data_IF_386560759049
#
_entry.id   IF_386560759049
#
_cell.length_a   1.000
_cell.length_b   1.000
_cell.length_c   1.000
_cell.angle_alpha   90.00
_cell.angle_beta   90.00
_cell.angle_gamma   90.00
#
_symmetry.space_group_name_H-M   'P 1'
#
loop_
_entity.id
_entity.type
_entity.pdbx_description
1 polymer ?
#
# COMPACT_ATOMS: atom_id res chain seq x y z
N UNK A 1 -44.16 -19.66 37.27
CA UNK A 1 -43.86 -19.15 35.98
C UNK A 1 -44.43 -17.60 36.26
N UNK A 2 -42.94 -16.26 35.91
CA UNK A 2 -41.64 -17.05 35.07
C UNK A 2 -41.25 -15.38 35.63
N UNK A 3 -40.20 -15.50 35.87
CA UNK A 3 -38.86 -15.05 35.24
C UNK A 3 -38.47 -14.51 33.78
N UNK A 4 -38.72 -13.48 33.92
CA UNK A 4 -37.41 -12.82 32.97
C UNK A 4 -36.90 -11.54 33.32
N UNK A 5 -36.01 -11.44 33.63
CA UNK A 5 -34.88 -9.93 33.70
C UNK A 5 -34.52 -9.68 32.63
N UNK A 6 -35.40 -8.28 32.06
CA UNK A 6 -35.01 -7.36 30.92
C UNK A 6 -34.18 -7.00 31.19
N UNK A 7 -32.28 -7.47 31.45
CA UNK A 7 -30.99 -6.81 31.04
C UNK A 7 -31.17 -6.61 29.09
N UNK A 8 -31.12 -5.13 29.32
CA UNK A 8 -30.78 -4.44 28.15
C UNK A 8 -29.51 -4.83 28.31
N UNK A 9 -28.84 -5.87 27.76
CA UNK A 9 -27.08 -5.86 27.31
C UNK A 9 -27.00 -4.51 26.55
N UNK A 10 -26.45 -3.40 26.81
CA UNK A 10 -25.94 -2.72 26.01
C UNK A 10 -24.07 -3.50 25.42
N UNK A 11 -24.95 -4.29 24.69
CA UNK A 11 -24.37 -4.61 23.38
C UNK A 11 -23.67 -3.47 22.55
N UNK A 12 -23.11 -2.62 23.27
CA UNK A 12 -21.67 -1.98 22.55
C UNK A 12 -21.41 -2.46 21.25
N UNK A 13 -22.54 -2.76 20.32
CA UNK A 13 -21.53 -3.64 18.85
C UNK A 13 -20.32 -2.55 18.89
N UNK A 14 -19.22 -2.34 19.16
CA UNK A 14 -18.08 -1.99 18.75
C UNK A 14 -18.27 -2.47 16.94
N UNK A 15 -18.73 -1.46 16.39
CA UNK A 15 -19.03 -1.63 14.65
C UNK A 15 -17.20 -1.92 14.65
N UNK A 16 -16.81 -2.97 14.07
CA UNK A 16 -15.54 -2.50 13.77
C UNK A 16 -15.22 -1.46 12.62
N UNK A 17 -14.19 -0.19 13.12
CA UNK A 17 -14.28 0.71 12.76
C UNK A 17 -13.62 0.21 11.55
N UNK A 18 -14.38 0.03 9.96
CA UNK A 18 -13.23 -0.18 8.86
C UNK A 18 -12.55 0.44 8.69
N UNK A 19 -11.23 -0.33 8.70
CA UNK A 19 -10.02 0.13 8.67
C UNK A 19 -10.01 1.22 7.54
N UNK A 20 -9.92 2.58 7.42
CA UNK A 20 -10.11 3.88 6.48
C UNK A 20 -9.08 2.74 5.09
N UNK A 21 -7.92 2.61 5.77
CA UNK A 21 -7.43 1.63 5.10
C UNK A 21 -7.30 0.14 5.18
N UNK A 22 -7.76 -0.81 4.08
CA UNK A 22 -7.96 -2.06 4.10
C UNK A 22 -6.62 -2.88 4.10
N UNK A 23 -6.45 -3.41 4.89
CA UNK A 23 -5.54 -4.19 4.05
C UNK A 23 -5.74 -6.26 4.41
N UNK A 24 -5.15 -6.14 2.54
CA UNK A 24 -4.79 -7.17 2.40
C UNK A 24 -3.01 -8.70 2.41
N UNK A 25 -3.27 -9.32 3.67
CA UNK A 25 -2.08 -9.54 3.62
C UNK A 25 -0.32 -8.59 4.07
N UNK A 26 -0.97 -7.39 4.63
CA UNK A 26 0.07 -6.72 5.01
C UNK A 26 0.39 -5.48 4.31
N UNK A 27 -0.50 -5.63 3.07
CA UNK A 27 -0.61 -4.30 1.86
C UNK A 27 -1.80 -3.20 1.92
N UNK A 28 -2.42 -2.19 2.12
CA UNK A 28 -3.04 -1.35 1.91
C UNK A 28 -3.78 -1.63 0.40
N UNK A 29 -5.00 -1.59 0.63
CA UNK A 29 -5.64 -1.10 -0.64
C UNK A 29 -6.29 -0.16 -0.60
N UNK A 30 -5.66 0.23 -1.90
CA UNK A 30 -6.35 2.00 -1.98
C UNK A 30 -6.95 2.41 -3.57
N UNK A 31 -7.64 3.37 -2.81
CA UNK A 31 -8.64 3.50 -4.09
C UNK A 31 -8.99 5.02 -4.15
N UNK A 32 -9.75 5.51 -5.16
CA UNK A 32 -9.81 7.29 -4.86
C UNK A 32 -10.45 7.66 -4.16
N UNK A 33 -11.20 7.34 -3.06
CA UNK A 33 -11.53 7.91 -1.85
C UNK A 33 -10.49 7.81 -0.64
N UNK A 34 -8.99 7.20 -0.45
CA UNK A 34 -8.11 7.34 0.32
C UNK A 34 -6.95 7.03 0.02
N UNK A 35 -6.84 7.13 -1.49
CA UNK A 35 -5.50 6.94 -1.96
C UNK A 35 -4.17 8.19 -1.41
N UNK A 36 -5.04 9.60 -1.32
CA UNK A 36 -4.50 11.06 -1.39
C UNK A 36 -4.32 11.53 0.43
N UNK A 37 -5.22 10.39 1.18
CA UNK A 37 -5.09 10.44 2.64
C UNK A 37 -4.10 9.18 2.96
N UNK A 38 -3.46 8.06 2.12
CA UNK A 38 -2.95 7.38 2.55
C UNK A 38 -1.02 8.23 2.15
N UNK A 39 -1.18 8.59 0.97
CA UNK A 39 0.27 9.15 0.73
C UNK A 39 0.51 10.39 1.28
N UNK A 40 -0.31 11.30 2.51
CA UNK A 40 -0.45 11.87 3.41
C UNK A 40 0.39 11.20 4.68
N UNK A 41 -0.45 10.37 4.76
CA UNK A 41 0.02 9.37 6.42
C UNK A 41 0.97 8.81 6.72
N UNK A 42 1.34 7.82 5.89
CA UNK A 42 2.47 7.48 5.12
C UNK A 42 3.72 7.86 4.65
N UNK A 43 4.78 8.50 5.87
CA UNK A 43 5.87 9.02 5.27
C UNK A 43 6.96 8.33 4.37
N UNK A 44 6.81 6.88 3.95
CA UNK A 44 7.22 6.27 3.21
C UNK A 44 6.19 4.92 2.62
N UNK A 45 5.56 5.51 1.78
CA UNK A 45 4.62 4.05 1.29
C UNK A 45 5.14 4.34 0.03
N UNK A 46 5.50 2.67 -0.47
CA UNK A 46 5.26 1.90 -1.65
C UNK A 46 3.36 1.50 -2.41
N UNK A 47 3.67 1.99 -3.72
CA UNK A 47 2.28 2.01 -4.21
C UNK A 47 2.08 1.15 -5.50
N UNK A 48 1.82 0.00 -5.64
CA UNK A 48 1.91 -1.12 -7.05
C UNK A 48 0.17 -0.60 -7.67
N UNK A 49 0.64 0.07 -8.71
CA UNK A 49 -0.73 0.25 -9.83
C UNK A 49 -0.47 -0.75 -10.93
N UNK A 50 -1.96 -1.52 -10.47
CA UNK A 50 -1.89 -2.96 -11.10
C UNK A 50 -3.19 -2.98 -11.82
N UNK A 51 -3.45 -3.79 -12.41
CA UNK A 51 -4.63 -4.57 -13.44
C UNK A 51 -4.91 -5.92 -13.41
N UNK A 52 -6.12 -6.45 -12.73
CA UNK A 52 -6.16 -8.02 -11.87
C UNK A 52 -6.39 -8.85 -13.11
N UNK A 53 -6.34 -8.46 -14.34
CA UNK A 53 -6.28 -9.07 -16.12
C UNK A 53 -4.96 -9.23 -16.33
N UNK A 54 -4.14 -8.47 -15.86
CA UNK A 54 -2.62 -8.18 -16.53
C UNK A 54 -1.94 -9.99 -15.62
N UNK A 55 -1.22 -10.26 -16.87
CA UNK A 55 -0.36 -11.88 -16.63
C UNK A 55 0.37 -11.58 -15.59
N UNK A 56 1.35 -10.64 -15.87
CA UNK A 56 2.81 -10.02 -15.26
C UNK A 56 2.42 -9.43 -13.54
N UNK A 57 0.79 -8.96 -13.68
CA UNK A 57 0.40 -8.28 -12.05
C UNK A 57 0.22 -9.51 -11.26
N UNK A 58 0.18 -10.84 -12.54
CA UNK A 58 -0.66 -11.57 -11.50
C UNK A 58 0.41 -12.50 -10.99
N UNK A 59 1.52 -12.60 -11.51
CA UNK A 59 2.65 -12.97 -11.25
C UNK A 59 3.74 -12.58 -10.19
N UNK A 60 3.31 -11.35 -10.26
CA UNK A 60 4.18 -10.22 -9.26
C UNK A 60 3.30 -10.13 -7.92
N UNK A 61 2.08 -9.68 -7.80
CA UNK A 61 0.99 -10.19 -6.54
C UNK A 61 1.59 -10.65 -5.52
N UNK A 62 2.11 -11.56 -5.77
CA UNK A 62 3.00 -12.91 -4.50
C UNK A 62 4.33 -12.50 -4.06
N UNK A 63 4.88 -11.94 -5.10
CA UNK A 63 6.29 -11.30 -4.52
C UNK A 63 5.82 -9.91 -3.47
N UNK A 64 5.16 -9.52 -4.22
CA UNK A 64 4.46 -8.26 -3.33
C UNK A 64 4.39 -8.82 -2.05
N UNK A 65 3.50 -9.12 -2.08
CA UNK A 65 2.85 -9.73 -1.07
C UNK A 65 4.10 -10.29 0.02
N UNK A 66 5.10 -11.20 -0.29
CA UNK A 66 6.26 -11.69 0.25
C UNK A 66 7.14 -10.06 0.76
N UNK A 67 7.30 -9.05 0.49
CA UNK A 67 8.03 -8.41 0.58
C UNK A 67 7.41 -7.31 1.70
N UNK A 68 5.94 -7.69 1.27
CA UNK A 68 5.24 -6.82 2.72
C UNK A 68 5.74 -7.74 4.13
N UNK A 69 5.66 -8.40 3.69
CA UNK A 69 5.76 -9.40 4.79
C UNK A 69 7.56 -9.21 5.49
N UNK A 70 8.29 -9.30 4.76
CA UNK A 70 9.92 -9.56 4.92
C UNK A 70 10.18 -8.03 5.47
N UNK A 71 9.42 -6.86 5.16
CA UNK A 71 9.36 -5.09 5.60
C UNK A 71 9.01 -4.87 6.74
N UNK A 72 7.50 -5.97 7.26
CA UNK A 72 7.34 -5.77 8.29
C UNK A 72 7.99 -6.91 9.41
N UNK A 73 8.47 -7.63 9.15
CA UNK A 73 9.60 -8.22 9.85
C UNK A 73 10.67 -7.40 10.57
N UNK A 74 11.41 -6.37 9.51
CA UNK A 74 12.53 -5.91 9.41
C UNK A 74 12.10 -4.51 10.48
N UNK A 75 10.31 -4.42 10.76
CA UNK A 75 10.47 -3.14 11.69
C UNK A 75 10.89 -1.80 10.53
N UNK A 76 10.64 -1.94 9.10
CA UNK A 76 10.75 -0.87 8.33
C UNK A 76 9.65 0.26 8.56
N UNK A 77 9.63 1.13 8.41
CA UNK A 77 8.56 2.68 8.58
C UNK A 77 7.98 2.51 7.17
N UNK A 78 8.35 1.84 5.66
CA UNK A 78 7.63 1.43 4.64
C UNK A 78 6.14 0.92 4.65
N UNK A 79 5.57 1.30 4.09
CA UNK A 79 4.18 0.58 4.24
C UNK A 79 3.98 0.29 2.26
N UNK A 80 3.90 -0.46 2.24
CA UNK A 80 3.08 -1.24 1.08
C UNK A 80 1.51 -1.30 0.76
N UNK A 81 1.11 -0.94 -0.54
CA UNK A 81 0.08 -0.66 -0.61
C UNK A 81 -0.48 -0.51 -2.70
N UNK A 82 -1.26 -1.19 -2.91
CA UNK A 82 -1.67 -1.23 -4.43
C UNK A 82 -3.16 -0.56 -4.57
N UNK A 83 -3.23 -0.87 -5.90
CA UNK A 83 -4.44 0.34 -6.47
C UNK A 83 -4.90 -0.58 -7.97
N UNK A 84 -6.30 -0.84 -7.92
CA UNK A 84 -6.23 -0.82 -9.66
C UNK A 84 -6.58 -0.15 -10.46
N UNK A 85 -5.71 0.25 -10.77
CA UNK A 85 -5.48 1.71 -11.92
C UNK A 85 -6.46 1.57 -13.36
N UNK A 86 -6.34 0.02 -13.78
CA UNK A 86 -7.68 -0.57 -14.25
C UNK A 86 -9.04 0.34 -13.90
N UNK A 87 -9.85 0.06 -13.26
CA UNK A 87 -10.82 1.08 -12.47
C UNK A 87 -11.02 2.34 -12.44
N UNK A 88 -9.79 2.99 -12.57
CA UNK A 88 -9.29 4.38 -12.30
C UNK A 88 -8.48 5.51 -12.67
N UNK A 89 -9.07 5.51 -13.97
CA UNK A 89 -8.37 6.37 -15.31
C UNK A 89 -7.84 7.10 -14.83
N UNK A 90 -8.78 8.59 -13.83
CA UNK A 90 -8.45 9.01 -13.28
C UNK A 90 -7.08 9.93 -12.66
N UNK A 91 -6.81 8.64 -12.01
CA UNK A 91 -5.23 8.38 -11.17
C UNK A 91 -4.25 7.99 -12.07
N UNK A 92 -4.79 7.06 -12.92
CA UNK A 92 -3.55 6.42 -13.85
C UNK A 92 -3.08 7.49 -14.82
N UNK A 93 -3.90 8.14 -15.36
CA UNK A 93 -3.62 9.59 -16.01
C UNK A 93 -3.20 10.58 -15.17
N UNK A 94 -3.03 11.06 -14.04
CA UNK A 94 -2.42 12.25 -13.00
C UNK A 94 -0.78 11.26 -12.95
N UNK A 95 -0.65 10.11 -12.77
CA UNK A 95 0.30 9.50 -12.85
C UNK A 95 1.21 8.81 -13.80
N UNK A 96 0.91 9.29 -14.97
CA UNK A 96 1.45 8.84 -16.41
C UNK A 96 1.78 7.02 -16.33
N UNK A 97 0.75 6.43 -15.87
CA UNK A 97 0.31 4.92 -15.65
C UNK A 97 0.30 4.43 -16.96
N UNK A 98 0.82 3.79 -17.39
CA UNK A 98 0.82 3.59 -19.29
C UNK A 98 0.70 1.73 -18.94
N UNK A 99 1.75 1.36 -18.59
CA UNK A 99 1.60 -0.10 -18.44
C UNK A 99 1.44 -0.58 -16.86
N UNK A 100 1.40 -2.03 -16.87
CA UNK A 100 1.49 -2.95 -15.68
C UNK A 100 2.02 -3.58 -14.75
N UNK A 101 2.53 -3.95 -14.01
CA UNK A 101 2.36 -3.21 -13.10
C UNK A 101 3.50 -1.94 -12.90
N UNK A 102 2.83 -0.62 -12.71
CA UNK A 102 3.58 0.26 -12.54
C UNK A 102 4.10 0.60 -10.69
N UNK A 103 5.13 0.91 -10.09
CA UNK A 103 5.34 1.33 -8.92
C UNK A 103 5.59 2.80 -9.03
N UNK A 104 5.28 3.47 -8.02
CA UNK A 104 5.61 4.45 -7.38
C UNK A 104 5.88 4.46 -5.71
N UNK A 105 7.10 5.11 -5.49
CA UNK A 105 7.42 5.32 -3.67
C UNK A 105 7.18 6.17 -3.77
N UNK A 106 6.34 7.12 -2.73
CA UNK A 106 6.22 8.03 -1.93
C UNK A 106 6.90 8.17 -0.89
N UNK A 107 7.91 9.36 -0.98
CA UNK A 107 8.91 9.88 0.28
C UNK A 107 8.20 11.42 0.67
N UNK A 108 7.85 11.30 1.81
CA UNK A 108 7.04 12.62 2.44
C UNK A 108 6.25 12.76 1.93
N UNK A 109 5.31 12.46 0.80
CA UNK A 109 3.88 12.72 0.13
C UNK A 109 5.02 12.76 -1.66
N UNK A 110 6.26 12.88 -1.75
CA UNK A 110 6.75 13.24 -2.88
C UNK A 110 6.74 11.71 -3.99
N UNK A 111 6.26 12.02 -4.92
CA UNK A 111 6.53 10.33 -5.64
C UNK A 111 7.58 10.18 -6.37
N UNK A 112 8.38 9.26 -6.41
CA UNK A 112 9.16 8.59 -6.86
C UNK A 112 8.96 7.36 -7.93
N UNK A 113 9.34 7.00 -9.31
CA UNK A 113 9.12 6.41 -10.15
C UNK A 113 9.77 4.93 -9.52
N UNK A 114 9.52 4.00 -9.24
CA UNK A 114 10.08 2.83 -9.26
C UNK A 114 11.01 2.32 -10.17
N UNK A 115 11.97 1.74 -11.30
CA UNK A 115 12.27 1.59 -12.03
C UNK A 115 13.51 -0.16 -12.41
N UNK A 116 13.11 -0.14 -10.07
CA UNK A 116 14.00 -1.42 -9.96
C UNK A 116 13.31 -2.85 -10.53
N UNK A 117 14.28 -3.45 -10.23
CA UNK A 117 13.76 -5.00 -10.99
C UNK A 117 12.54 -5.56 -9.72
N UNK A 118 11.11 -6.31 -10.30
CA UNK A 118 10.35 -6.55 -9.94
C UNK A 118 10.25 -8.05 -9.05
N UNK A 119 11.16 -7.68 -8.10
CA UNK A 119 11.38 -9.11 -7.15
C UNK A 119 11.75 -8.77 -5.85
N UNK A 120 11.42 -10.01 -5.29
CA UNK A 120 11.14 -9.76 -3.55
C UNK A 120 12.72 -9.16 -3.13
N UNK A 121 13.69 -9.74 -3.00
CA UNK A 121 14.88 -9.05 -2.64
C UNK A 121 15.10 -7.34 -3.26
N UNK A 122 15.56 -7.54 -4.63
CA UNK A 122 15.75 -6.06 -5.02
C UNK A 122 14.89 -4.73 -4.47
N UNK A 123 13.11 -5.60 -4.68
CA UNK A 123 12.46 -4.38 -4.09
C UNK A 123 12.46 -4.18 -2.27
N UNK A 124 12.57 -5.21 -1.45
CA UNK A 124 12.69 -4.96 -0.35
C UNK A 124 14.38 -4.21 0.41
N UNK A 125 15.33 -4.47 -0.67
CA UNK A 125 16.49 -3.58 -0.07
C UNK A 125 16.46 -2.33 -0.68
N UNK A 126 16.01 -1.71 -2.06
CA UNK A 126 15.75 -0.43 -2.35
C UNK A 126 14.37 -0.14 -1.28
N UNK A 127 13.56 -0.42 -1.08
CA UNK A 127 12.48 0.39 0.06
C UNK A 127 13.49 0.38 1.65
N UNK A 128 14.04 -0.01 1.77
CA UNK A 128 14.52 -0.37 2.97
C UNK A 128 16.27 1.15 2.78
N UNK A 129 16.39 1.21 2.04
CA UNK A 129 17.49 2.37 1.54
C UNK A 129 16.86 3.63 1.41
N UNK A 130 15.81 3.72 0.93
CA UNK A 130 15.20 4.97 0.51
C UNK A 130 14.43 5.11 1.68
N UNK A 131 13.88 4.39 2.34
CA UNK A 131 13.24 4.73 3.83
C UNK A 131 14.10 5.30 5.14
N UNK A 132 15.18 5.26 4.82
CA UNK A 132 16.60 5.58 5.66
C UNK A 132 16.63 7.00 6.08
N UNK A 133 16.47 7.73 7.36
CA UNK A 133 16.57 8.69 7.84
C UNK A 133 18.11 9.91 7.09
N UNK A 134 17.56 10.62 6.34
CA UNK A 134 19.47 11.25 6.16
C UNK A 134 20.15 10.75 4.51
N UNK A 135 19.45 10.05 3.89
CA UNK A 135 19.22 9.61 2.43
C UNK A 135 18.84 10.51 1.26
N UNK A 136 18.02 11.58 1.62
CA UNK A 136 17.72 12.66 0.76
C UNK A 136 18.28 13.57 0.55
N UNK A 137 19.84 13.45 0.52
CA UNK A 137 20.50 14.25 -0.36
C UNK A 137 21.63 13.80 -1.61
N UNK A 138 21.38 12.50 -1.48
CA UNK A 138 22.25 11.88 -2.56
C UNK A 138 21.79 10.92 -3.67
N UNK A 139 20.67 11.02 -3.78
CA UNK A 139 19.64 10.33 -4.55
C UNK A 139 19.87 11.20 -5.74
N UNK A 140 19.87 11.05 -7.34
CA UNK A 140 19.83 11.68 -8.66
C UNK A 140 18.41 10.80 -8.95
N UNK A 141 17.91 12.26 -9.14
CA UNK A 141 17.03 12.52 -9.76
C UNK A 141 17.04 11.95 -10.98
N UNK A 142 16.83 10.31 -11.88
CA UNK A 142 16.73 9.40 -13.33
C UNK A 142 16.37 8.76 -13.64
#
# INVERSE_FOLDING_TARGET
HSLLLSLLALVCTVTPALSYFPEEKGILELNPSNYVAAVRQFPYLMVEFYAPWCPYCQTFAPKYEDAALRLATTNSPAKLAKLDASRYAAIAAQLKVQEYPTMYFYRQGHPLLYNGQMEIVPLVRWVQRVSRPGTASKMPLV
#
